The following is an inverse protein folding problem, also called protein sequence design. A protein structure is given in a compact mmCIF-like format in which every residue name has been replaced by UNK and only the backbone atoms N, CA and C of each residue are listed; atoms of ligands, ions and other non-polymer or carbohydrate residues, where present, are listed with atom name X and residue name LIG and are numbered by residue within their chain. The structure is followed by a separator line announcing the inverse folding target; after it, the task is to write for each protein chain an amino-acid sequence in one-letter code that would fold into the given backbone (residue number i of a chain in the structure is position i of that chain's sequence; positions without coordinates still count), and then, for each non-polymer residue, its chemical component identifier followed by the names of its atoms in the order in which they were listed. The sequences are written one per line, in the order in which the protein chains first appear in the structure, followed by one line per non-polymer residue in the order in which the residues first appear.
data_IF_752274218421
#
_entry.id   IF_752274218421
#
_cell.length_a   1.000
_cell.length_b   1.000
_cell.length_c   1.000
_cell.angle_alpha   90.00
_cell.angle_beta   90.00
_cell.angle_gamma   90.00
#
_symmetry.space_group_name_H-M   'P 1'
#
loop_
_entity.id
_entity.type
_entity.pdbx_description
1 polymer ?
#
# COMPACT_ATOMS: atom_id res chain seq x y z
N UNK A 1 -8.54 8.81 -9.26
CA UNK A 1 -8.59 7.25 -9.04
C UNK A 1 -10.06 6.60 -8.93
N UNK A 2 -10.93 7.26 -8.20
CA UNK A 2 -12.21 6.82 -8.29
C UNK A 2 -12.84 6.73 -9.43
N UNK A 3 -12.72 7.40 -10.72
CA UNK A 3 -13.18 6.89 -11.92
C UNK A 3 -12.30 5.82 -12.75
N UNK A 4 -11.31 5.46 -12.83
CA UNK A 4 -10.98 4.25 -13.18
C UNK A 4 -11.62 3.11 -12.88
N UNK A 5 -11.71 3.08 -11.28
CA UNK A 5 -12.18 2.08 -11.09
C UNK A 5 -13.82 1.74 -10.97
N UNK A 6 -14.60 2.91 -11.54
CA UNK A 6 -15.82 3.07 -11.86
C UNK A 6 -16.05 2.57 -13.14
N UNK A 7 -14.87 2.38 -14.29
CA UNK A 7 -14.76 2.15 -15.55
C UNK A 7 -14.09 0.34 -15.55
N UNK A 8 -13.85 0.08 -14.29
CA UNK A 8 -13.48 -1.43 -14.42
C UNK A 8 -14.33 -2.20 -14.61
N UNK A 9 -14.60 -3.24 -15.32
CA UNK A 9 -15.25 -3.95 -15.81
C UNK A 9 -14.41 -5.94 -15.59
N UNK A 10 -14.57 -6.70 -14.81
CA UNK A 10 -14.40 -7.50 -14.25
C UNK A 10 -14.55 -8.85 -15.40
N UNK A 11 -13.65 -9.44 -16.15
CA UNK A 11 -13.97 -10.78 -16.88
C UNK A 11 -14.98 -11.63 -16.98
N UNK A 12 -15.69 -11.76 -17.29
CA UNK A 12 -17.44 -12.36 -17.50
C UNK A 12 -16.85 -13.66 -16.72
N UNK A 13 -15.61 -14.58 -17.78
CA UNK A 13 -15.73 -15.71 -17.92
C UNK A 13 -14.28 -16.62 -16.88
N UNK A 14 -14.00 -15.86 -15.92
CA UNK A 14 -13.21 -16.29 -14.97
C UNK A 14 -13.47 -16.02 -13.26
N UNK A 15 -12.96 -16.97 -12.69
CA UNK A 15 -13.25 -16.48 -11.07
C UNK A 15 -12.29 -15.95 -10.40
N UNK A 16 -11.37 -15.55 -11.49
CA UNK A 16 -9.99 -14.24 -10.89
C UNK A 16 -10.74 -12.95 -11.41
N UNK A 17 -10.34 -12.06 -10.60
CA UNK A 17 -10.92 -10.76 -10.71
C UNK A 17 -9.46 -10.33 -11.87
N UNK A 18 -8.30 -10.67 -11.50
CA UNK A 18 -6.95 -10.53 -12.63
C UNK A 18 -6.57 -11.81 -13.32
N UNK A 19 -6.99 -11.86 -14.29
CA UNK A 19 -6.61 -13.32 -14.69
C UNK A 19 -5.48 -12.95 -15.32
N UNK A 20 -4.61 -14.12 -15.80
CA UNK A 20 -3.83 -14.18 -16.82
C UNK A 20 -4.41 -14.03 -18.13
N UNK A 21 -3.06 -13.60 -19.20
CA UNK A 21 -3.57 -12.98 -20.27
C UNK A 21 -3.30 -14.35 -21.37
N UNK A 22 -2.97 -15.26 -20.72
CA UNK A 22 -2.49 -16.41 -21.38
C UNK A 22 -3.67 -17.98 -21.41
N UNK A 23 -3.69 -17.62 -20.23
CA UNK A 23 -5.40 -18.89 -19.27
C UNK A 23 -5.92 -17.70 -18.59
N UNK A 24 -7.31 -17.79 -18.78
CA UNK A 24 -8.39 -17.28 -18.21
C UNK A 24 -8.84 -17.65 -16.68
N UNK A 25 -8.33 -19.20 -16.44
CA UNK A 25 -8.37 -19.87 -15.81
C UNK A 25 -7.64 -19.60 -14.38
N UNK A 26 -6.76 -19.22 -14.56
CA UNK A 26 -5.56 -18.53 -13.60
C UNK A 26 -5.22 -17.07 -13.74
N UNK A 27 -4.81 -17.13 -12.10
CA UNK A 27 -4.42 -15.47 -11.84
C UNK A 27 -3.41 -14.90 -12.84
N UNK A 28 -3.68 -13.56 -12.23
CA UNK A 28 -1.77 -13.00 -12.65
C UNK A 28 -0.83 -13.28 -11.83
N UNK A 29 0.43 -13.45 -12.51
CA UNK A 29 1.60 -14.21 -12.39
C UNK A 29 1.79 -12.59 -11.55
N UNK A 30 2.63 -13.53 -10.14
CA UNK A 30 3.85 -12.26 -9.50
C UNK A 30 4.71 -10.99 -10.54
N UNK A 31 5.29 -12.11 -11.65
CA UNK A 31 6.43 -11.16 -12.29
C UNK A 31 5.16 -10.40 -13.32
N UNK A 32 4.22 -10.82 -13.94
CA UNK A 32 3.48 -10.42 -14.67
C UNK A 32 3.10 -9.09 -13.53
N UNK A 33 2.42 -8.55 -12.70
CA UNK A 33 2.61 -7.45 -11.90
C UNK A 33 3.66 -6.90 -11.82
N UNK A 34 4.53 -7.06 -11.06
CA UNK A 34 5.98 -6.43 -10.77
C UNK A 34 6.33 -5.64 -11.73
N UNK A 35 6.17 -6.52 -13.04
CA UNK A 35 6.52 -5.78 -14.33
C UNK A 35 5.33 -4.46 -15.10
N UNK A 36 4.40 -4.88 -14.69
CA UNK A 36 3.31 -3.83 -14.59
C UNK A 36 3.54 -2.49 -13.87
N UNK A 37 3.82 -3.22 -12.42
CA UNK A 37 4.36 -2.01 -11.53
C UNK A 37 5.69 -1.20 -12.04
N UNK A 38 6.46 -1.95 -12.42
CA UNK A 38 7.79 -0.89 -12.87
C UNK A 38 7.48 -0.38 -13.88
N UNK A 39 6.96 -0.63 -14.91
CA UNK A 39 6.29 0.62 -16.28
C UNK A 39 5.57 1.46 -15.61
N UNK A 40 4.93 1.78 -14.29
CA UNK A 40 4.26 2.66 -13.96
C UNK A 40 4.83 3.48 -13.06
N UNK A 41 5.72 2.81 -12.36
CA UNK A 41 6.86 3.81 -11.46
C UNK A 41 7.89 4.48 -12.67
N UNK A 42 8.05 3.91 -13.62
CA UNK A 42 9.22 5.09 -14.68
C UNK A 42 7.87 5.54 -15.33
N UNK A 43 6.73 5.45 -15.13
CA UNK A 43 5.86 6.87 -16.09
C UNK A 43 5.81 7.58 -14.68
N UNK A 44 5.56 7.79 -14.46
CA UNK A 44 5.77 8.40 -13.03
C UNK A 44 6.79 9.32 -12.48
N UNK A 45 8.20 8.92 -13.49
CA UNK A 45 9.78 9.33 -12.91
C UNK A 45 9.94 9.11 -11.70
N UNK A 46 9.95 7.88 -10.78
CA UNK A 46 10.22 7.05 -9.17
C UNK A 46 10.61 6.16 -9.52
N UNK A 47 11.95 6.20 -10.90
CA UNK A 47 12.62 4.85 -11.12
C UNK A 47 13.82 5.12 -10.23
N UNK A 48 14.43 6.41 -9.61
CA UNK A 48 15.73 6.41 -8.88
C UNK A 48 15.19 6.10 -6.83
N UNK A 49 13.66 5.97 -6.71
CA UNK A 49 13.14 5.64 -5.53
C UNK A 49 12.90 4.57 -5.06
N UNK A 50 13.71 3.76 -5.57
CA UNK A 50 13.55 2.28 -4.95
C UNK A 50 12.01 1.40 -4.62
N UNK A 51 11.01 1.86 -5.49
CA UNK A 51 9.67 1.21 -5.04
C UNK A 51 9.69 -0.11 -5.86
N UNK A 52 8.66 -0.88 -4.83
CA UNK A 52 8.84 -1.94 -5.40
C UNK A 52 7.53 -2.56 -4.64
N UNK A 53 6.76 -3.50 -4.85
CA UNK A 53 5.48 -4.08 -5.01
C UNK A 53 5.33 -3.89 -3.48
N UNK A 54 5.46 -3.96 -2.40
CA UNK A 54 5.66 -3.22 -0.75
C UNK A 54 5.63 -2.24 -0.42
N UNK A 55 6.14 -1.03 -1.18
CA UNK A 55 6.09 0.26 -1.02
C UNK A 55 4.84 0.81 -0.87
N UNK A 56 3.57 0.83 -2.00
CA UNK A 56 1.99 0.84 -1.65
C UNK A 56 1.87 0.78 -0.18
N UNK A 57 1.52 -0.67 0.41
CA UNK A 57 1.57 -1.26 1.55
C UNK A 57 2.13 -0.31 2.65
N UNK A 58 3.57 -0.14 2.52
CA UNK A 58 4.44 0.79 3.17
C UNK A 58 3.99 2.16 3.50
N UNK A 59 3.46 2.80 2.37
CA UNK A 59 2.88 4.43 2.25
C UNK A 59 1.61 4.30 2.70
N UNK A 60 0.23 3.59 2.47
CA UNK A 60 -0.48 3.10 3.37
C UNK A 60 -0.64 3.01 5.17
N UNK A 61 0.40 2.71 5.23
CA UNK A 61 0.60 2.21 7.20
C UNK A 61 1.18 3.69 7.62
N UNK A 62 2.02 4.38 6.52
CA UNK A 62 2.76 5.73 7.21
C UNK A 62 1.72 6.64 7.27
N UNK A 63 0.89 6.93 6.23
CA UNK A 63 -0.29 7.49 5.87
C UNK A 63 -1.55 7.44 6.79
N UNK A 64 -2.09 6.30 7.57
CA UNK A 64 -2.92 6.18 8.82
C UNK A 64 -1.81 6.07 9.95
N UNK A 65 -0.91 6.18 9.89
CA UNK A 65 0.02 6.48 11.77
C UNK A 65 0.28 8.03 11.47
N UNK A 66 0.41 8.81 10.83
CA UNK A 66 0.40 10.28 10.22
C UNK A 66 -0.94 10.78 10.51
N UNK A 67 -2.40 10.17 10.44
CA UNK A 67 -3.70 10.56 10.20
C UNK A 67 -4.23 10.49 11.75
N UNK A 68 -2.91 9.36 12.89
CA UNK A 68 -3.78 9.50 14.20
C UNK A 68 -3.93 8.28 14.52
N UNK A 69 -4.44 7.03 13.61
CA UNK A 69 -5.14 6.07 14.01
C UNK A 69 -3.83 5.16 14.47
N UNK A 70 -4.69 4.31 15.44
CA UNK A 70 -4.30 3.83 16.49
C UNK A 70 -3.02 2.02 15.53
N UNK A 71 -2.58 1.92 16.14
CA UNK A 71 -1.57 0.41 15.61
C UNK A 71 -2.29 -0.53 15.32
N UNK A 72 -3.23 -0.89 16.51
CA UNK A 72 -4.36 -1.55 16.10
C UNK A 72 -5.56 -1.67 15.10
N UNK A 73 -5.70 -0.61 15.02
CA UNK A 73 -6.71 -0.35 13.50
C UNK A 73 -6.12 -0.86 12.84
N UNK A 74 -4.50 -0.38 12.65
CA UNK A 74 -4.01 -0.03 11.30
C UNK A 74 -3.55 -1.44 10.61
N UNK A 75 -3.00 -2.23 11.99
CA UNK A 75 -3.13 -3.79 11.56
C UNK A 75 -3.83 -4.80 11.07
N UNK A 76 -5.41 -4.41 11.98
CA UNK A 76 -6.47 -5.06 10.76
C UNK A 76 -6.70 -4.59 9.90
N UNK A 77 -6.67 -3.73 9.09
CA UNK A 77 -7.25 -2.76 7.89
C UNK A 77 -6.06 -3.09 6.96
N UNK A 78 -4.79 -3.77 7.56
CA UNK A 78 -3.38 -3.87 6.53
C UNK A 78 -3.27 -5.36 7.05
N UNK A 79 -4.02 -6.22 7.77
CA UNK A 79 -3.56 -7.40 7.82
C UNK A 79 -2.52 -8.05 8.07
N UNK A 80 -1.54 -7.38 9.13
CA UNK A 80 -0.46 -7.82 9.85
C UNK A 80 -0.68 -8.69 11.15
N UNK A 81 -0.24 -10.29 10.96
CA UNK A 81 -0.34 -11.11 12.53
C UNK A 81 0.51 -10.26 13.49
N UNK A 82 1.45 -9.76 13.45
CA UNK A 82 2.22 -9.32 14.36
C UNK A 82 2.61 -7.54 13.90
N UNK A 83 2.24 -7.04 15.25
CA UNK A 83 2.92 -5.43 15.68
C UNK A 83 4.00 -5.24 15.36
N UNK A 84 4.93 -5.95 15.88
CA UNK A 84 6.56 -5.66 15.73
C UNK A 84 6.97 -5.13 14.38
N UNK A 85 6.02 -5.76 13.09
CA UNK A 85 6.13 -5.06 11.80
C UNK A 85 5.93 -4.25 11.76
N UNK A 86 5.00 -3.53 12.21
CA UNK A 86 4.60 -2.05 12.32
C UNK A 86 5.61 -0.84 13.26
N UNK A 87 6.28 -1.54 13.66
CA UNK A 87 7.19 -0.44 15.09
C UNK A 87 7.84 0.27 14.13
N UNK A 88 8.79 0.13 13.21
CA UNK A 88 9.38 0.50 12.24
C UNK A 88 8.89 1.84 11.10
N UNK A 89 7.35 1.85 11.43
CA UNK A 89 6.26 3.24 10.90
C UNK A 89 6.28 3.99 12.00
N UNK A 90 6.06 3.85 13.77
CA UNK A 90 5.77 4.29 14.71
C UNK A 90 7.37 5.69 14.94
N UNK A 91 8.12 5.14 14.60
CA UNK A 91 9.54 6.02 14.43
C UNK A 91 9.82 7.32 13.57
N UNK A 92 8.83 7.38 12.65
CA UNK A 92 9.44 8.36 11.57
C UNK A 92 8.39 10.21 11.79
N UNK A 93 8.10 10.01 12.61
CA UNK A 93 7.87 11.54 13.14
C UNK A 93 8.21 12.26 14.10
N UNK A 94 9.62 12.16 14.53
CA UNK A 94 10.41 13.40 15.77
C UNK A 94 9.19 14.89 15.91
N UNK A 95 8.76 14.97 14.64
CA UNK A 95 7.80 16.08 14.94
C UNK A 95 6.53 15.57 15.69
N UNK A 96 5.96 14.61 15.56
CA UNK A 96 4.96 14.78 15.81
C UNK A 96 5.28 14.00 17.60
N UNK A 97 6.50 13.58 17.94
CA UNK A 97 6.61 13.72 19.10
C UNK A 97 7.17 15.17 19.91
N UNK A 98 7.67 16.07 18.87
CA UNK A 98 7.50 17.47 19.14
C UNK A 98 6.35 17.89 19.81
N UNK A 99 5.34 18.01 18.85
CA UNK A 99 3.84 18.25 18.97
C UNK A 99 3.10 17.53 20.10
N UNK A 100 3.22 16.29 19.99
CA UNK A 100 2.59 15.66 21.33
C UNK A 100 2.83 16.50 22.87
N UNK A 101 4.17 16.63 22.90
CA UNK A 101 4.99 17.51 23.94
C UNK A 101 4.28 18.52 24.14
N UNK A 102 4.11 19.29 22.76
CA UNK A 102 4.01 20.97 23.33
C UNK A 102 2.04 21.00 23.25
N UNK A 103 1.26 20.27 22.97
CA UNK A 103 -0.31 19.65 22.86
C UNK A 103 -0.12 19.45 24.91
N UNK A 104 1.01 18.67 25.31
CA UNK A 104 0.77 18.42 26.70
C UNK A 104 0.68 19.83 27.68
N UNK A 105 1.00 20.96 27.15
CA UNK A 105 1.01 22.17 27.88
C UNK A 105 2.10 21.75 29.92
N UNK A 106 2.99 21.44 29.37
CA UNK A 106 3.94 21.75 30.59
C UNK A 106 4.78 22.88 30.58
#
# INVERSE_FOLDING_TARGET
MLTELKNFSPPKKTVFLFPSKNDAMKPISRAVYDRRFRKSVKKANLTSRGFSLHSTRRGLITRLHEAGYSLAIIQQVTGHRDLNSLKQYIEINPEATSKAIEDLDL
#
